data_IF_453282209365
#
_entry.id   IF_453282209365
#
_cell.length_a   1.000
_cell.length_b   1.000
_cell.length_c   1.000
_cell.angle_alpha   90.00
_cell.angle_beta   90.00
_cell.angle_gamma   90.00
#
_symmetry.space_group_name_H-M   'P 1'
#
loop_
_entity.id
_entity.type
_entity.pdbx_description
1 polymer ?
#
# COMPACT_ATOMS: atom_id res chain seq x y z
N UNK A 1 8.84 -14.49 46.98
CA UNK A 1 8.48 -13.62 46.45
C UNK A 1 7.28 -13.82 45.16
N UNK A 2 6.58 -12.57 45.47
CA UNK A 2 5.13 -12.96 44.79
C UNK A 2 5.30 -12.92 42.96
N UNK A 3 5.50 -13.74 42.26
CA UNK A 3 5.38 -13.12 40.61
C UNK A 3 4.16 -12.76 40.13
N UNK A 4 4.07 -11.78 39.79
CA UNK A 4 2.97 -11.38 38.67
C UNK A 4 3.22 -11.31 37.50
N UNK A 5 2.09 -11.40 36.50
CA UNK A 5 2.06 -11.54 35.11
C UNK A 5 0.85 -10.16 34.84
N UNK A 6 1.94 -9.17 34.14
CA UNK A 6 1.38 -8.11 33.53
C UNK A 6 0.81 -8.32 32.21
N UNK A 7 -0.17 -7.75 31.84
CA UNK A 7 -0.48 -8.24 30.43
C UNK A 7 -1.51 -6.95 29.61
N UNK A 8 -1.06 -6.86 28.67
CA UNK A 8 -1.42 -5.55 27.53
C UNK A 8 -1.91 -6.23 26.20
N UNK A 9 -3.18 -5.94 26.01
CA UNK A 9 -3.54 -6.16 24.85
C UNK A 9 -3.98 -5.01 23.58
N UNK A 10 -3.24 -4.67 23.07
CA UNK A 10 -3.65 -4.04 21.75
C UNK A 10 -4.55 -4.78 20.87
N UNK A 11 -5.49 -4.00 20.37
CA UNK A 11 -6.56 -4.64 19.81
C UNK A 11 -6.97 -3.49 18.66
N UNK A 12 -6.76 -3.94 17.42
CA UNK A 12 -6.12 -3.41 16.29
C UNK A 12 -6.97 -4.07 14.86
N UNK A 13 -7.76 -3.21 14.08
CA UNK A 13 -8.39 -3.67 12.76
C UNK A 13 -6.77 -3.58 11.54
N UNK A 14 -5.93 -4.25 10.73
CA UNK A 14 -5.08 -4.08 10.49
C UNK A 14 -5.45 -3.32 8.64
N UNK A 15 -4.68 -2.50 8.39
CA UNK A 15 -5.08 -2.02 7.14
C UNK A 15 -3.68 -1.35 6.11
N UNK A 16 -3.63 -1.13 5.04
CA UNK A 16 -2.81 -1.13 3.77
C UNK A 16 -1.45 -0.39 5.18
N UNK A 17 -1.98 0.94 5.51
CA UNK A 17 -0.64 1.46 5.84
C UNK A 17 0.39 0.80 7.00
N UNK A 18 -1.01 -0.20 7.96
CA UNK A 18 0.31 -0.88 8.65
C UNK A 18 0.94 -1.99 8.53
N UNK A 19 1.21 -1.92 6.68
CA UNK A 19 1.80 -3.41 6.13
C UNK A 19 3.85 -2.48 6.32
N UNK A 20 4.24 -3.94 6.63
CA UNK A 20 5.63 -3.40 6.83
C UNK A 20 5.93 -2.82 7.93
N UNK A 21 5.24 -2.22 9.18
CA UNK A 21 4.99 -1.50 9.95
C UNK A 21 5.36 -1.97 11.50
N UNK A 22 6.52 -2.17 12.05
CA UNK A 22 7.06 -2.61 13.23
C UNK A 22 5.98 -2.18 14.83
N UNK A 23 5.28 -3.23 15.25
CA UNK A 23 4.94 -3.22 16.51
C UNK A 23 5.62 -3.51 17.20
N UNK A 24 5.85 -2.60 18.86
CA UNK A 24 7.05 -3.20 19.41
C UNK A 24 5.93 -2.93 20.77
N UNK A 25 6.02 -4.35 21.72
CA UNK A 25 5.71 -4.37 23.11
C UNK A 25 6.83 -4.38 23.91
N UNK A 26 6.61 -3.42 25.12
CA UNK A 26 7.98 -3.05 25.86
C UNK A 26 7.06 -3.33 27.47
N UNK A 27 8.30 -3.89 27.81
CA UNK A 27 8.19 -4.25 29.45
C UNK A 27 9.20 -3.67 30.50
N UNK A 28 8.36 -2.75 31.85
CA UNK A 28 9.03 -2.38 32.27
C UNK A 28 9.17 -2.42 33.57
N UNK A 29 10.32 -3.03 34.56
CA UNK A 29 10.00 -3.25 35.86
C UNK A 29 10.80 -1.71 36.93
N UNK A 30 10.31 -1.16 37.75
CA UNK A 30 10.76 -0.34 38.45
C UNK A 30 11.98 -0.98 39.21
N UNK A 31 12.14 -1.84 39.54
CA UNK A 31 13.39 -2.88 40.16
C UNK A 31 14.79 -2.48 39.06
N UNK A 32 14.63 -2.52 37.74
CA UNK A 32 15.18 -3.20 37.09
C UNK A 32 15.45 -1.56 36.00
N UNK A 33 16.51 -1.52 35.50
CA UNK A 33 16.81 0.09 34.79
C UNK A 33 16.94 -0.16 33.61
N UNK A 34 16.45 -1.01 33.11
CA UNK A 34 16.65 -1.86 31.72
C UNK A 34 15.23 -2.17 31.47
N UNK A 35 15.01 -1.87 29.36
CA UNK A 35 13.32 -2.45 29.56
C UNK A 35 13.75 -3.85 29.14
N UNK A 36 12.41 -4.58 28.52
CA UNK A 36 12.40 -5.98 27.65
C UNK A 36 11.50 -5.13 26.60
N UNK A 37 11.58 -5.86 25.52
CA UNK A 37 10.75 -5.60 24.31
C UNK A 37 11.11 -6.52 23.06
N UNK A 38 9.57 -6.98 22.42
CA UNK A 38 9.25 -7.76 21.63
C UNK A 38 8.83 -6.96 20.39
N UNK A 39 9.66 -7.09 19.46
CA UNK A 39 9.20 -6.54 18.02
C UNK A 39 8.23 -7.74 17.22
N UNK A 40 7.30 -7.16 16.55
CA UNK A 40 6.52 -8.00 16.09
C UNK A 40 6.73 -6.99 13.72
N UNK A 41 6.86 -7.25 12.87
CA UNK A 41 6.43 -7.08 11.90
C UNK A 41 5.66 -7.29 10.73
N UNK A 42 4.64 -6.15 10.99
CA UNK A 42 3.12 -6.93 9.87
C UNK A 42 2.93 -6.76 8.66
N UNK A 43 2.84 -8.20 8.15
CA UNK A 43 2.78 -8.51 6.77
C UNK A 43 0.85 -8.30 6.66
N UNK A 44 0.32 -7.19 5.96
CA UNK A 44 -1.23 -6.83 6.02
C UNK A 44 -1.71 -6.93 4.48
N UNK A 45 -2.55 -8.10 4.12
CA UNK A 45 -2.69 -8.38 2.74
C UNK A 45 -3.80 -7.30 2.53
N UNK A 46 -3.90 -6.96 1.10
CA UNK A 46 -4.76 -5.80 0.85
C UNK A 46 -5.05 -5.74 -1.17
N UNK A 47 -6.53 -5.49 -1.37
CA UNK A 47 -6.67 -5.04 -2.67
C UNK A 47 -5.93 -4.28 -2.83
N UNK A 48 -5.39 -3.87 -4.66
CA UNK A 48 -4.61 -3.19 -5.22
C UNK A 48 -5.13 -1.69 -5.15
N UNK A 49 -4.70 -0.45 -4.53
CA UNK A 49 -4.80 1.11 -4.12
C UNK A 49 -4.34 1.32 -5.98
N UNK A 50 -5.12 1.72 -6.94
CA UNK A 50 -4.58 2.23 -8.37
C UNK A 50 -4.53 3.48 -8.16
N UNK A 51 -3.62 4.64 -8.49
CA UNK A 51 -3.64 5.08 -9.19
C UNK A 51 -3.47 5.49 -10.85
N UNK A 52 -3.55 6.46 -11.64
CA UNK A 52 -3.30 6.44 -12.95
C UNK A 52 -2.93 7.93 -13.04
N UNK A 53 -1.92 8.61 -13.97
CA UNK A 53 -1.24 9.66 -14.52
C UNK A 53 -1.00 9.59 -15.83
N UNK A 54 -1.09 10.66 -16.26
CA UNK A 54 -0.71 11.03 -17.61
C UNK A 54 0.43 11.57 -17.33
N UNK A 55 1.35 10.59 -18.21
CA UNK A 55 2.83 10.78 -18.31
C UNK A 55 3.32 11.47 -19.55
N UNK A 56 2.64 11.72 -20.32
CA UNK A 56 3.13 12.11 -22.03
C UNK A 56 1.83 12.34 -22.90
N UNK A 57 1.89 13.50 -23.77
CA UNK A 57 1.16 13.70 -24.67
C UNK A 57 0.15 14.20 -24.21
N UNK A 58 -0.05 15.31 -22.98
CA UNK A 58 -0.85 16.50 -22.20
C UNK A 58 0.02 17.78 -22.40
N UNK A 59 -1.01 18.83 -23.08
CA UNK A 59 -0.32 20.22 -22.69
C UNK A 59 -0.21 20.86 -21.41
N UNK A 60 0.51 21.79 -21.43
CA UNK A 60 0.59 22.19 -19.64
C UNK A 60 -0.44 22.66 -18.89
N UNK A 61 -1.72 22.74 -19.51
CA UNK A 61 -2.61 23.04 -19.37
C UNK A 61 -3.89 21.70 -19.06
N UNK A 62 -3.01 20.62 -19.23
CA UNK A 62 -3.76 19.41 -19.06
C UNK A 62 -4.68 18.83 -20.51
N UNK A 63 -4.36 19.99 -21.18
CA UNK A 63 -5.47 19.17 -22.43
C UNK A 63 -4.51 18.45 -23.17
N UNK A 64 -5.44 17.35 -23.61
CA UNK A 64 -5.16 16.51 -24.68
C UNK A 64 -5.59 16.96 -26.49
N UNK A 65 -4.38 17.19 -27.05
CA UNK A 65 -4.94 17.79 -28.61
C UNK A 65 -5.61 16.79 -29.48
N UNK A 66 -6.47 16.77 -30.13
CA UNK A 66 -6.85 15.80 -31.08
C UNK A 66 -5.62 15.08 -32.03
N UNK A 67 -5.68 14.13 -32.06
CA UNK A 67 -4.74 13.33 -33.08
C UNK A 67 -3.48 13.40 -32.38
N UNK A 68 -3.28 13.11 -31.39
CA UNK A 68 -2.08 13.44 -30.03
C UNK A 68 -2.07 11.89 -29.48
N UNK A 69 -1.25 11.30 -29.29
CA UNK A 69 -0.75 9.93 -28.73
C UNK A 69 -0.07 10.25 -26.94
N UNK A 70 -1.16 10.00 -26.05
CA UNK A 70 -1.33 9.67 -24.90
C UNK A 70 -0.70 8.60 -24.53
N UNK A 71 0.04 9.20 -23.49
CA UNK A 71 1.22 7.99 -22.45
C UNK A 71 0.31 8.06 -20.91
N UNK A 72 -0.62 6.92 -20.70
CA UNK A 72 -1.12 6.64 -19.67
C UNK A 72 -0.01 5.89 -18.46
N UNK A 73 0.03 5.98 -17.17
CA UNK A 73 0.83 5.30 -16.50
C UNK A 73 -0.30 4.85 -14.97
N UNK A 74 -0.52 3.44 -14.76
CA UNK A 74 -1.21 2.72 -13.91
C UNK A 74 -0.49 2.42 -13.08
N UNK A 75 -0.32 3.01 -11.31
CA UNK A 75 0.48 2.25 -10.60
C UNK A 75 -0.55 1.58 -9.56
N UNK A 76 -0.20 0.52 -9.32
CA UNK A 76 -1.23 -0.19 -8.32
C UNK A 76 0.12 -0.91 -7.16
N UNK A 77 -0.63 -0.30 -6.33
CA UNK A 77 -0.18 -0.48 -4.58
C UNK A 77 -0.92 -1.58 -4.05
N UNK A 78 -0.84 -2.88 -3.66
CA UNK A 78 -0.62 -4.33 -3.63
C UNK A 78 -0.17 -5.35 -2.82
N UNK A 79 -0.35 -5.84 -1.74
CA UNK A 79 0.15 -7.34 -1.15
C UNK A 79 -0.54 -7.98 -1.19
N UNK A 80 -0.63 -9.66 -2.09
CA UNK A 80 0.31 -9.68 -2.80
C UNK A 80 0.80 -8.86 -3.75
N UNK A 81 2.57 -8.29 -4.57
CA UNK A 81 2.42 -7.28 -5.35
C UNK A 81 2.18 -7.54 -7.11
N UNK A 82 1.88 -9.47 -7.22
CA UNK A 82 1.38 -9.74 -8.69
C UNK A 82 0.25 -9.14 -8.69
N UNK A 83 -0.24 -8.29 -9.36
CA UNK A 83 -1.15 -7.60 -10.09
C UNK A 83 -1.55 -7.83 -11.64
N UNK A 84 -2.88 -8.10 -12.43
CA UNK A 84 -2.68 -7.97 -13.45
C UNK A 84 -3.73 -6.40 -13.33
N UNK A 85 -3.66 -5.89 -14.77
CA UNK A 85 -3.53 -4.57 -15.12
C UNK A 85 -5.01 -4.34 -16.37
N UNK A 86 -6.32 -3.59 -16.65
CA UNK A 86 -7.08 -3.89 -17.28
C UNK A 86 -7.46 -2.46 -17.53
N UNK A 87 -7.82 -2.04 -18.82
CA UNK A 87 -7.88 -0.76 -19.21
C UNK A 87 -9.36 -0.90 -19.69
N UNK A 88 -9.99 0.40 -19.15
CA UNK A 88 -11.28 0.59 -19.43
C UNK A 88 -11.45 2.07 -19.77
N UNK A 89 -12.77 2.22 -20.67
CA UNK A 89 -13.51 3.24 -21.24
C UNK A 89 -14.26 3.43 -21.01
N UNK A 90 -15.12 4.27 -20.09
CA UNK A 90 -16.87 4.04 -19.89
C UNK A 90 -17.06 3.09 -19.72
N UNK A 91 -16.40 2.09 -18.60
CA UNK A 91 -17.00 1.03 -18.32
C UNK A 91 -16.98 -0.11 -19.50
N UNK A 92 -15.84 0.07 -20.56
CA UNK A 92 -16.15 -0.71 -21.58
C UNK A 92 -14.61 -1.15 -21.42
N UNK A 93 -14.48 -2.51 -22.15
CA UNK A 93 -13.16 -2.51 -21.69
C UNK A 93 -12.75 -2.55 -22.91
N UNK A 94 -10.95 -1.85 -23.02
CA UNK A 94 -10.30 -1.55 -24.09
C UNK A 94 -9.31 -2.98 -24.30
N UNK A 95 -9.97 -3.99 -25.44
CA UNK A 95 -9.20 -4.93 -25.73
C UNK A 95 -8.02 -5.14 -27.21
N UNK A 96 -8.12 -3.57 -27.75
CA UNK A 96 -6.90 -3.21 -28.92
C UNK A 96 -6.37 -1.64 -28.37
N UNK A 97 -5.32 -1.15 -29.47
CA UNK A 97 -5.43 0.02 -29.38
C UNK A 97 -4.46 0.99 -28.46
N UNK A 98 -3.95 0.42 -27.06
CA UNK A 98 -2.79 0.31 -26.32
C UNK A 98 -1.86 -0.49 -26.46
N UNK A 99 -0.76 0.07 -25.88
CA UNK A 99 0.35 -0.73 -25.96
C UNK A 99 0.78 -0.82 -24.41
N UNK A 100 0.74 -1.42 -23.47
CA UNK A 100 0.86 -1.87 -22.01
C UNK A 100 2.39 -1.85 -22.15
N UNK A 101 3.49 -1.09 -21.83
CA UNK A 101 4.57 -1.56 -21.10
C UNK A 101 4.47 -1.58 -19.62
N UNK A 102 4.96 -2.95 -19.43
CA UNK A 102 5.25 -3.39 -17.84
C UNK A 102 6.57 -2.61 -17.30
#
# INVERSE_FOLDING_TARGET
MRRSTAKSILKLVPKMEHHNKNFTCQAQNTADRTYRSAKIKLEVKYAPKVKVSVIGGALSNGRIPEYSQVRLECKADANPSDVRYRWYINDEQISGGYKTEM
#
